data_IF_821932790554
#
_entry.id   IF_821932790554
#
_cell.length_a   1.000
_cell.length_b   1.000
_cell.length_c   1.000
_cell.angle_alpha   90.00
_cell.angle_beta   90.00
_cell.angle_gamma   90.00
#
_symmetry.space_group_name_H-M   'P 1'
#
loop_
_entity.id
_entity.type
_entity.pdbx_description
1 polymer ?
#
# COMPACT_ATOMS: atom_id res chain seq x y z
N UNK A 1 -19.98 0.28 19.20
CA UNK A 1 -18.93 0.03 20.11
C UNK A 1 -17.24 0.92 19.95
N UNK A 2 -16.77 1.15 21.13
CA UNK A 2 -15.82 2.28 21.32
C UNK A 2 -14.57 1.21 21.51
N UNK A 3 -13.66 1.03 20.24
CA UNK A 3 -12.41 0.25 20.21
C UNK A 3 -11.50 0.64 21.02
N UNK A 4 -11.34 -0.44 22.08
CA UNK A 4 -10.11 -0.03 23.13
C UNK A 4 -9.17 0.95 22.20
N UNK A 5 -8.71 1.52 22.79
CA UNK A 5 -6.78 2.13 21.93
C UNK A 5 -5.64 1.52 22.13
N UNK A 6 -6.15 -0.18 21.82
CA UNK A 6 -4.84 -0.72 22.09
C UNK A 6 -4.47 -0.86 20.62
N UNK A 7 -3.13 -0.08 20.29
CA UNK A 7 -2.74 -0.25 19.24
C UNK A 7 -2.39 -1.69 19.07
N UNK A 8 -1.81 -1.98 17.66
CA UNK A 8 -1.69 -3.66 16.86
C UNK A 8 0.12 -3.71 17.96
N UNK A 9 -0.01 -5.21 18.03
CA UNK A 9 1.24 -5.30 19.00
C UNK A 9 2.57 -4.94 17.95
N UNK A 10 3.34 -4.75 19.15
CA UNK A 10 4.28 -3.72 19.38
C UNK A 10 4.47 -2.78 18.38
N UNK A 11 3.57 -1.78 18.32
CA UNK A 11 3.07 -0.80 17.92
C UNK A 11 3.44 0.52 19.24
N UNK A 12 3.98 1.85 18.40
CA UNK A 12 3.57 2.96 19.18
C UNK A 12 3.40 4.01 18.43
N UNK A 13 2.22 5.24 19.15
CA UNK A 13 1.87 6.14 18.50
C UNK A 13 2.70 7.06 17.98
N UNK A 14 2.40 7.82 17.12
CA UNK A 14 3.19 8.92 16.84
C UNK A 14 2.12 9.87 15.84
N UNK A 15 2.61 11.17 16.56
CA UNK A 15 1.26 12.16 16.53
C UNK A 15 1.44 13.23 14.81
N UNK A 16 2.33 12.74 13.95
CA UNK A 16 2.67 13.23 12.77
C UNK A 16 2.78 11.99 11.40
N UNK A 17 2.46 12.09 10.17
CA UNK A 17 2.49 11.30 9.23
C UNK A 17 4.03 11.68 8.31
N UNK A 18 4.77 11.06 8.11
CA UNK A 18 5.87 11.02 7.91
C UNK A 18 6.33 10.49 6.38
N UNK A 19 6.86 10.57 5.75
CA UNK A 19 7.53 9.81 4.48
C UNK A 19 8.17 8.88 4.90
N UNK A 20 7.51 7.67 4.88
CA UNK A 20 8.61 6.98 5.26
C UNK A 20 8.70 5.07 4.19
N UNK A 21 9.63 5.06 3.95
CA UNK A 21 9.83 3.59 3.40
C UNK A 21 11.52 3.00 3.51
N UNK A 22 11.85 2.07 2.35
CA UNK A 22 13.55 1.81 2.38
C UNK A 22 13.78 2.87 1.53
N UNK A 23 14.88 2.57 2.51
CA UNK A 23 15.96 4.13 2.22
C UNK A 23 17.00 4.00 0.10
N UNK A 24 16.84 2.99 -0.09
CA UNK A 24 17.00 2.77 -1.73
C UNK A 24 16.07 4.12 -2.54
N UNK A 25 14.56 4.26 -2.29
CA UNK A 25 14.02 4.98 -2.60
C UNK A 25 13.57 6.22 -2.03
N UNK A 26 14.52 6.95 -0.56
CA UNK A 26 14.37 8.24 -0.28
C UNK A 26 14.25 9.44 -1.57
N UNK A 27 15.10 9.05 -2.70
CA UNK A 27 15.49 9.78 -3.49
C UNK A 27 14.93 9.95 -5.08
N UNK A 28 14.20 9.11 -4.87
CA UNK A 28 13.25 8.41 -6.50
C UNK A 28 12.15 8.86 -6.66
N UNK A 29 11.73 9.74 -5.98
CA UNK A 29 10.22 10.24 -6.06
C UNK A 29 10.42 12.00 -6.97
N UNK A 30 9.31 12.18 -7.79
CA UNK A 30 8.51 12.97 -8.14
C UNK A 30 8.18 14.22 -7.28
N UNK A 31 8.55 15.72 -7.07
CA UNK A 31 7.65 16.42 -6.64
C UNK A 31 6.25 16.90 -7.35
N UNK A 32 6.77 16.66 -8.89
CA UNK A 32 5.06 16.93 -9.94
C UNK A 32 4.56 16.02 -9.72
N UNK A 33 2.93 16.45 -9.72
CA UNK A 33 1.92 15.44 -9.76
C UNK A 33 1.91 15.01 -11.21
N UNK A 34 1.77 14.13 -11.54
CA UNK A 34 0.95 13.27 -12.78
C UNK A 34 -0.36 13.60 -12.76
N UNK A 35 -0.78 13.77 -14.42
CA UNK A 35 -2.30 13.27 -14.33
C UNK A 35 -1.78 11.39 -14.10
N UNK A 36 -3.59 11.32 -13.86
CA UNK A 36 -3.59 9.22 -13.03
C UNK A 36 -3.81 8.46 -14.93
N UNK A 37 -2.29 7.32 -14.68
CA UNK A 37 -2.59 6.57 -15.64
C UNK A 37 -1.86 5.76 -14.98
N UNK A 38 -2.62 4.57 -15.03
CA UNK A 38 -2.61 3.38 -13.83
C UNK A 38 -2.85 2.26 -15.22
N UNK A 39 -2.01 1.16 -15.22
CA UNK A 39 -1.59 -0.22 -16.37
C UNK A 39 -1.87 -0.89 -15.41
N UNK A 40 -3.11 -1.70 -16.17
CA UNK A 40 -3.66 -3.17 -15.59
C UNK A 40 -3.57 -3.88 -16.43
N UNK A 41 -2.59 -5.17 -16.04
CA UNK A 41 -2.11 -5.95 -16.39
C UNK A 41 -1.73 -7.24 -15.89
N UNK A 42 -0.97 -8.16 -16.43
CA UNK A 42 -0.86 -9.72 -15.91
C UNK A 42 -1.48 -11.00 -16.57
N UNK A 43 -2.16 -11.73 -15.78
CA UNK A 43 -2.62 -13.04 -16.24
C UNK A 43 -4.05 -12.20 -16.35
N UNK A 44 -4.38 -11.89 -17.49
CA UNK A 44 -5.54 -11.15 -17.68
C UNK A 44 -5.55 -11.01 -19.36
N UNK A 45 -6.88 -11.15 -19.80
CA UNK A 45 -7.73 -11.68 -21.32
C UNK A 45 -6.67 -9.74 -22.11
N UNK A 46 -7.34 -8.49 -21.47
CA UNK A 46 -7.20 -7.27 -21.71
C UNK A 46 -6.50 -6.67 -20.93
N UNK A 47 -5.04 -5.86 -21.64
CA UNK A 47 -4.64 -4.95 -20.79
C UNK A 47 -5.19 -3.47 -21.14
N UNK A 48 -5.30 -3.15 -20.13
CA UNK A 48 -5.77 -1.41 -20.18
C UNK A 48 -4.75 0.00 -19.51
N UNK A 49 -5.40 0.91 -19.80
CA UNK A 49 -4.79 1.61 -19.55
C UNK A 49 -5.81 2.48 -18.89
N UNK A 50 -5.83 2.86 -17.14
CA UNK A 50 -6.94 3.83 -17.15
C UNK A 50 -6.22 5.20 -16.52
N UNK A 51 -7.25 6.25 -16.83
CA UNK A 51 -7.04 7.61 -16.16
C UNK A 51 -8.01 7.82 -15.80
N UNK A 52 -8.07 9.03 -15.11
CA UNK A 52 -9.02 9.51 -13.77
C UNK A 52 -10.79 9.35 -13.94
N UNK A 53 -10.99 10.07 -15.27
CA UNK A 53 -11.78 9.30 -15.87
C UNK A 53 -12.87 8.17 -15.67
N UNK A 54 -12.11 7.00 -15.88
CA UNK A 54 -12.49 5.35 -16.27
C UNK A 54 -12.89 5.30 -14.79
N UNK A 55 -12.53 5.79 -13.63
CA UNK A 55 -12.89 5.70 -11.82
C UNK A 55 -14.05 6.26 -11.83
N UNK A 56 -15.21 7.24 -12.41
CA UNK A 56 -16.59 7.91 -12.35
C UNK A 56 -17.77 6.71 -11.89
N UNK A 57 -17.26 5.32 -12.51
CA UNK A 57 -18.88 4.41 -12.51
C UNK A 57 -18.12 4.50 -10.65
N UNK A 58 -17.13 4.49 -9.90
CA UNK A 58 -17.09 3.92 -8.74
C UNK A 58 -17.64 5.55 -7.56
N UNK A 59 -18.32 4.39 -6.65
CA UNK A 59 -18.81 6.07 -5.28
C UNK A 59 -17.76 5.71 -4.84
N UNK A 60 -17.05 7.36 -4.42
CA UNK A 60 -15.98 7.50 -3.75
C UNK A 60 -16.69 7.32 -2.25
N UNK A 61 -15.87 7.12 -1.40
CA UNK A 61 -16.05 7.33 -0.02
C UNK A 61 -15.58 7.80 1.41
N UNK A 62 -15.68 7.68 2.19
CA UNK A 62 -14.55 8.82 3.67
C UNK A 62 -14.39 7.08 4.45
N UNK A 63 -12.83 7.08 5.13
CA UNK A 63 -12.84 5.84 5.65
C UNK A 63 -11.57 6.27 6.91
N UNK A 64 -11.96 6.30 7.90
CA UNK A 64 -11.16 7.13 8.96
C UNK A 64 -10.31 5.40 9.52
N UNK A 65 -9.19 5.29 9.44
CA UNK A 65 -7.94 4.15 9.94
C UNK A 65 -6.70 4.81 9.74
N UNK A 66 -5.74 3.54 10.80
CA UNK A 66 -4.70 3.72 11.13
C UNK A 66 -3.54 3.15 10.13
N UNK A 67 -2.81 3.62 10.19
CA UNK A 67 -1.33 3.21 9.51
C UNK A 67 -0.25 2.85 10.49
N UNK A 68 -0.28 1.72 9.76
CA UNK A 68 0.98 1.04 11.13
C UNK A 68 1.94 0.59 10.19
N UNK A 69 3.54 0.76 10.66
CA UNK A 69 4.91 0.93 9.94
C UNK A 69 4.86 -0.49 10.59
N UNK A 70 5.95 -1.44 9.68
CA UNK A 70 6.49 -2.32 9.85
C UNK A 70 7.50 -2.08 11.08
N UNK A 71 8.27 -0.57 11.32
CA UNK A 71 9.19 -0.24 12.01
C UNK A 71 8.85 0.45 13.20
N UNK A 72 7.89 -0.44 13.86
CA UNK A 72 7.19 -0.30 15.01
C UNK A 72 6.67 0.67 15.48
N UNK A 73 6.21 2.30 14.02
CA UNK A 73 4.98 2.75 15.22
C UNK A 73 4.03 2.96 13.93
N UNK A 74 2.95 3.79 14.59
CA UNK A 74 1.24 3.82 13.71
C UNK A 74 1.37 5.27 13.90
N UNK A 75 0.34 5.92 13.41
CA UNK A 75 -0.36 7.07 12.87
C UNK A 75 -1.82 6.67 12.61
N UNK A 76 -2.54 7.42 13.82
CA UNK A 76 -4.11 6.56 14.07
C UNK A 76 -4.69 8.01 12.85
N UNK A 77 -6.13 7.69 13.17
CA UNK A 77 -7.27 8.38 12.97
C UNK A 77 -7.28 9.25 11.38
N UNK A 78 -6.24 8.49 10.24
CA UNK A 78 -5.82 8.82 9.09
C UNK A 78 -7.53 9.01 8.16
N UNK A 79 -8.11 10.43 7.89
CA UNK A 79 -9.29 10.24 6.87
C UNK A 79 -8.91 10.00 5.35
N UNK A 80 -8.91 9.04 5.08
CA UNK A 80 -8.78 8.67 3.43
C UNK A 80 -10.04 8.63 2.95
N UNK A 81 -9.93 9.52 2.16
CA UNK A 81 -11.17 9.21 0.38
C UNK A 81 -10.47 8.61 -1.00
N UNK A 82 -11.46 7.97 -1.51
CA UNK A 82 -11.52 7.26 -2.33
C UNK A 82 -12.06 6.35 -2.70
N UNK A 83 -11.82 5.25 -3.14
CA UNK A 83 -12.75 4.08 -3.88
C UNK A 83 -12.50 2.94 -3.34
N UNK A 84 -13.67 1.95 -2.83
CA UNK A 84 -13.07 0.66 -2.58
C UNK A 84 -12.53 -0.23 -3.55
N UNK A 85 -11.80 -0.97 -3.29
CA UNK A 85 -10.93 -1.56 -4.15
C UNK A 85 -11.50 -2.85 -4.94
N UNK A 86 -12.84 -3.62 -3.97
CA UNK A 86 -13.31 -4.18 -3.90
C UNK A 86 -14.67 -3.90 -5.38
N UNK A 87 -14.86 -2.59 -4.82
CA UNK A 87 -15.87 -1.72 -5.82
C UNK A 87 -15.58 -1.37 -7.39
N UNK A 88 -14.24 -1.33 -7.38
CA UNK A 88 -12.83 -1.18 -8.49
C UNK A 88 -12.78 -2.49 -9.25
N UNK A 89 -12.30 -3.68 -8.35
CA UNK A 89 -12.56 -4.79 -8.82
C UNK A 89 -13.35 -5.38 -9.73
N UNK A 90 -14.78 -5.55 -9.25
CA UNK A 90 -15.56 -5.41 -9.38
C UNK A 90 -16.29 -4.75 -10.81
N UNK A 91 -16.86 -3.79 -10.96
CA UNK A 91 -17.09 -2.55 -11.78
C UNK A 91 -16.17 -2.27 -13.01
N UNK A 92 -14.98 -2.18 -12.37
CA UNK A 92 -13.90 -2.04 -13.76
C UNK A 92 -13.06 -3.39 -13.76
N UNK A 93 -12.61 -3.78 -13.18
CA UNK A 93 -11.52 -5.32 -13.53
C UNK A 93 -12.62 -6.39 -13.99
N UNK A 94 -13.31 -6.58 -13.63
CA UNK A 94 -13.88 -7.95 -13.97
C UNK A 94 -14.88 -7.68 -15.58
N UNK A 95 -15.30 -6.65 -15.59
CA UNK A 95 -15.92 -6.47 -16.73
C UNK A 95 -14.81 -6.34 -18.11
N UNK A 96 -14.07 -4.93 -18.10
CA UNK A 96 -13.33 -4.60 -18.75
C UNK A 96 -11.46 -5.37 -18.96
N UNK A 97 -11.16 -5.70 -17.82
CA UNK A 97 -9.62 -6.68 -18.19
C UNK A 97 -10.10 -8.75 -18.00
N UNK A 98 -11.18 -8.87 -17.24
CA UNK A 98 -10.80 -10.36 -17.47
C UNK A 98 -9.73 -11.08 -16.92
N UNK A 99 -9.48 -11.23 -15.80
CA UNK A 99 -8.79 -11.71 -15.01
C UNK A 99 -8.48 -13.25 -15.07
N UNK A 100 -7.79 -14.12 -15.26
CA UNK A 100 -7.31 -15.49 -15.21
C UNK A 100 -8.27 -15.66 -13.89
N UNK A 101 -9.10 -16.87 -13.93
CA UNK A 101 -10.07 -17.35 -12.99
C UNK A 101 -9.00 -18.31 -11.62
N UNK A 102 -7.45 -18.09 -11.80
CA UNK A 102 -6.70 -18.41 -11.11
C UNK A 102 -5.97 -17.59 -10.18
N UNK A 103 -6.13 -16.09 -11.16
CA UNK A 103 -5.26 -14.95 -10.51
C UNK A 103 -6.16 -14.78 -9.46
N UNK A 104 -5.07 -15.22 -7.88
CA UNK A 104 -5.65 -15.28 -6.74
C UNK A 104 -4.19 -13.92 -6.15
N UNK A 105 -3.18 -13.08 -6.88
CA UNK A 105 -2.39 -12.36 -6.48
C UNK A 105 -2.36 -11.16 -7.34
N UNK A 106 -2.30 -9.83 -6.54
CA UNK A 106 -1.98 -8.64 -7.13
C UNK A 106 -0.65 -8.08 -6.50
N UNK A 107 0.20 -7.57 -7.66
CA UNK A 107 1.64 -6.85 -7.53
C UNK A 107 1.09 -5.60 -8.31
N UNK A 108 1.39 -4.47 -7.14
CA UNK A 108 1.13 -3.09 -7.52
C UNK A 108 2.39 -2.31 -7.80
N UNK A 109 3.08 -1.61 -8.33
CA UNK A 109 3.76 -0.86 -9.07
C UNK A 109 3.84 0.69 -8.50
N UNK A 110 4.86 1.56 -8.19
CA UNK A 110 5.14 2.54 -7.95
C UNK A 110 5.68 3.15 -9.15
N UNK A 111 5.67 4.19 -9.03
CA UNK A 111 6.45 5.42 -10.03
C UNK A 111 8.19 5.15 -9.69
N UNK A 112 8.50 5.06 -8.27
CA UNK A 112 9.99 5.01 -8.26
C UNK A 112 10.58 3.84 -8.04
N UNK A 113 9.70 2.33 -8.61
CA UNK A 113 10.12 1.25 -8.92
C UNK A 113 9.53 0.21 -7.90
N UNK A 114 8.91 0.66 -6.81
CA UNK A 114 9.06 0.45 -5.45
C UNK A 114 7.72 -0.84 -6.05
N UNK A 115 7.68 -1.86 -5.20
CA UNK A 115 6.70 -3.49 -5.77
C UNK A 115 6.33 -3.21 -4.58
N UNK A 116 4.95 -3.89 -4.34
CA UNK A 116 4.11 -4.89 -3.44
C UNK A 116 3.10 -5.61 -3.80
N UNK A 117 2.77 -6.67 -3.35
CA UNK A 117 2.10 -7.82 -3.59
C UNK A 117 1.13 -8.23 -2.43
N UNK A 118 -0.07 -8.65 -2.99
CA UNK A 118 -1.30 -8.98 -1.69
C UNK A 118 -1.92 -10.06 -2.40
N UNK A 119 -2.40 -11.08 -1.89
CA UNK A 119 -3.63 -11.86 -2.23
C UNK A 119 -4.95 -11.10 -2.36
N UNK A 120 -5.17 -11.47 -2.92
CA UNK A 120 -6.78 -10.74 -4.39
C UNK A 120 -7.70 -10.71 -3.11
N UNK A 121 -7.82 -12.33 -2.10
CA UNK A 121 -8.74 -12.23 -1.15
C UNK A 121 -8.15 -11.02 0.18
N UNK A 122 -7.13 -10.66 0.02
CA UNK A 122 -7.29 -9.53 1.15
C UNK A 122 -7.36 -8.03 0.78
N UNK A 123 -7.13 -7.96 -0.79
CA UNK A 123 -7.82 -6.87 -1.34
C UNK A 123 -9.05 -6.30 -1.60
N UNK A 124 -10.02 -7.73 -1.93
CA UNK A 124 -11.41 -7.41 -1.52
C UNK A 124 -11.82 -7.53 -0.26
N UNK A 125 -11.51 -6.99 1.15
CA UNK A 125 -11.29 -6.98 1.90
C UNK A 125 -12.26 -5.10 1.93
N UNK A 126 -13.53 -4.82 2.89
CA UNK A 126 -14.01 -3.37 2.56
C UNK A 126 -13.41 -2.44 3.14
N UNK A 127 -12.49 -2.54 4.03
CA UNK A 127 -11.31 -1.60 4.20
C UNK A 127 -10.25 -1.14 3.18
N UNK A 128 -10.28 -1.62 2.27
CA UNK A 128 -8.99 -1.59 1.04
C UNK A 128 -9.34 -0.88 0.39
N UNK A 129 -8.99 0.85 -0.12
CA UNK A 129 -8.88 1.52 -0.72
C UNK A 129 -7.94 1.87 -1.72
N UNK A 130 -8.43 2.72 -2.55
CA UNK A 130 -7.55 2.92 -4.00
C UNK A 130 -8.07 4.35 -3.76
N UNK A 131 -7.09 5.21 -2.44
CA UNK A 131 -7.22 6.67 -1.78
C UNK A 131 -6.78 7.63 -2.97
N UNK A 132 -7.15 8.72 -3.44
CA UNK A 132 -6.73 10.42 -4.14
C UNK A 132 -6.78 11.30 -3.00
N UNK A 133 -7.11 11.32 -1.50
CA UNK A 133 -7.36 12.09 -0.79
C UNK A 133 -6.84 11.63 0.58
N UNK A 134 -6.60 12.52 1.15
CA UNK A 134 -5.95 12.80 3.01
C UNK A 134 -6.10 13.59 3.57
N UNK A 135 -7.25 13.60 4.80
CA UNK A 135 -7.71 14.60 5.40
C UNK A 135 -8.52 15.86 4.85
N UNK A 136 -9.27 15.23 3.58
CA UNK A 136 -10.18 16.26 2.98
C UNK A 136 -9.62 16.61 1.81
N UNK A 137 -8.00 16.70 1.87
CA UNK A 137 -7.42 17.13 0.93
C UNK A 137 -6.38 16.47 -0.03
N UNK A 138 -6.37 16.59 -1.36
CA UNK A 138 -5.84 16.14 -2.65
C UNK A 138 -4.17 15.16 -1.98
N UNK A 139 -4.03 13.84 -2.43
CA UNK A 139 -3.13 13.57 -1.79
C UNK A 139 -1.60 14.74 -2.43
N UNK A 140 -0.51 14.55 -1.46
CA UNK A 140 0.55 15.54 -1.93
C UNK A 140 1.44 14.44 -2.29
N UNK A 141 2.30 14.79 -3.14
CA UNK A 141 4.00 13.69 -3.54
C UNK A 141 4.02 12.93 -2.53
N UNK A 142 4.29 13.40 -1.29
CA UNK A 142 4.64 13.12 -0.29
C UNK A 142 4.23 11.91 0.51
N UNK A 143 2.92 12.01 -0.23
CA UNK A 143 1.72 10.68 0.15
C UNK A 143 1.18 9.76 -0.53
N UNK A 144 1.51 9.94 -1.83
CA UNK A 144 1.54 8.77 -3.00
C UNK A 144 0.65 9.58 -4.33
N UNK A 145 0.47 10.89 -4.07
CA UNK A 145 -0.39 11.29 -5.29
C UNK A 145 0.06 10.77 -6.88
N UNK A 146 -0.86 10.60 -8.03
CA UNK A 146 -2.34 11.20 -7.49
C UNK A 146 -3.27 9.79 -6.99
N UNK A 147 -2.38 8.69 -6.98
CA UNK A 147 -3.44 7.98 -6.35
C UNK A 147 -2.72 6.70 -5.34
N UNK A 148 -3.00 6.11 -3.86
CA UNK A 148 -2.39 5.06 -3.95
C UNK A 148 -3.15 3.67 -3.29
N UNK A 149 -2.73 3.03 -2.58
CA UNK A 149 -3.36 1.61 -2.30
C UNK A 149 -3.35 2.12 -0.65
N UNK A 150 -4.40 2.02 -0.08
CA UNK A 150 -4.46 1.81 1.44
C UNK A 150 -5.04 0.71 1.93
N UNK A 151 -4.23 -0.40 2.92
CA UNK A 151 -4.70 -1.80 3.50
C UNK A 151 -4.55 -1.65 4.65
N UNK A 152 -5.20 -0.91 6.01
CA UNK A 152 -5.26 -0.81 7.08
C UNK A 152 -4.88 -2.20 7.90
N UNK A 153 -5.36 -3.18 7.44
CA UNK A 153 -5.01 -3.90 8.46
C UNK A 153 -3.40 -5.04 8.21
N UNK A 154 -2.42 -4.36 7.14
CA UNK A 154 -1.44 -4.27 6.56
C UNK A 154 -0.41 -3.45 7.09
N UNK A 155 0.99 -4.10 7.11
CA UNK A 155 1.96 -3.23 7.31
C UNK A 155 2.18 -2.03 6.01
N UNK A 156 2.76 -0.86 6.40
CA UNK A 156 2.54 0.43 5.60
C UNK A 156 3.27 0.18 4.59
N UNK A 157 4.24 -0.96 4.22
CA UNK A 157 5.02 -0.83 3.17
C UNK A 157 4.12 -1.60 1.52
N UNK A 158 2.63 -2.06 1.94
CA UNK A 158 1.96 -3.07 1.29
C UNK A 158 0.98 -1.95 0.57
N UNK A 159 0.80 -0.75 1.48
CA UNK A 159 -0.10 -0.09 1.22
C UNK A 159 1.09 1.07 0.11
N UNK A 160 1.11 0.73 -1.14
CA UNK A 160 2.06 1.22 -2.62
C UNK A 160 1.26 2.71 -2.65
N UNK A 161 2.71 3.59 -3.04
CA UNK A 161 2.36 5.58 -3.00
C UNK A 161 2.27 5.01 -4.97
N UNK A 162 1.92 6.42 -4.87
CA UNK A 162 2.25 6.83 -6.68
C UNK A 162 2.02 5.47 -7.73
N UNK A 163 0.57 5.25 -7.40
CA UNK A 163 0.51 3.73 -8.10
C UNK A 163 0.61 4.07 -9.69
N UNK A 164 1.26 3.10 -10.45
CA UNK A 164 1.50 3.22 -12.11
C UNK A 164 1.05 1.90 -12.43
N UNK A 165 1.17 0.73 -11.86
CA UNK A 165 0.46 -0.54 -12.48
C UNK A 165 0.19 -1.42 -11.43
N UNK A 166 -1.29 -2.53 -11.90
CA UNK A 166 -1.64 -3.55 -10.89
C UNK A 166 -1.97 -4.42 -11.89
N UNK A 167 -0.72 -5.56 -11.78
CA UNK A 167 -0.92 -6.78 -12.47
C UNK A 167 -1.53 -8.08 -11.58
N UNK A 168 -2.54 -8.84 -12.12
CA UNK A 168 -3.18 -10.25 -11.77
C UNK A 168 -2.08 -11.25 -12.19
N UNK A 169 -1.92 -12.43 -11.27
CA UNK A 169 -1.27 -13.44 -11.31
C UNK A 169 -1.55 -14.54 -10.11
N UNK A 170 -1.43 -15.70 -10.56
CA UNK A 170 -2.06 -17.20 -10.09
C UNK A 170 -0.84 -17.17 -8.78
N UNK A 171 0.42 -16.57 -8.72
CA UNK A 171 1.04 -17.19 -8.15
C UNK A 171 1.57 -15.97 -7.62
N UNK A 172 3.05 -16.10 -6.53
CA UNK A 172 4.04 -14.90 -6.30
C UNK A 172 5.20 -15.23 -6.94
N UNK A 173 5.50 -15.71 -8.11
CA UNK A 173 6.64 -16.33 -9.08
C UNK A 173 6.79 -15.09 -9.53
N UNK A 174 6.22 -14.43 -10.17
CA UNK A 174 6.35 -12.79 -10.72
C UNK A 174 7.13 -12.05 -9.55
N UNK A 175 6.94 -11.78 -8.58
CA UNK A 175 7.15 -10.42 -7.54
C UNK A 175 8.50 -10.95 -7.13
N UNK A 176 9.12 -11.93 -6.44
CA UNK A 176 10.68 -12.07 -5.97
C UNK A 176 11.51 -13.12 -7.16
N UNK A 177 12.66 -12.94 -7.34
CA UNK A 177 13.45 -14.16 -8.30
C UNK A 177 13.79 -14.93 -6.75
N UNK A 178 13.77 -16.25 -7.48
CA UNK A 178 13.46 -17.93 -6.26
C UNK A 178 14.02 -16.95 -4.96
N UNK A 179 15.55 -16.32 -5.45
CA UNK A 179 16.58 -16.53 -4.04
C UNK A 179 16.20 -15.24 -2.81
N UNK A 180 15.13 -14.38 -3.41
CA UNK A 180 14.86 -13.65 -2.26
C UNK A 180 13.16 -14.00 -1.91
N UNK A 181 12.81 -15.27 -1.88
CA UNK A 181 11.17 -15.14 -1.16
C UNK A 181 11.67 -15.79 0.42
N UNK A 182 12.43 -15.90 0.66
CA UNK A 182 12.90 -15.94 2.07
C UNK A 182 12.42 -14.48 2.68
N UNK A 183 12.45 -13.35 2.35
CA UNK A 183 12.09 -12.04 2.54
C UNK A 183 10.56 -11.60 2.32
N UNK A 184 10.48 -12.47 1.72
CA UNK A 184 8.62 -11.84 1.16
C UNK A 184 7.44 -12.35 2.36
N UNK A 185 7.19 -10.98 3.33
CA UNK A 185 5.49 -11.42 3.76
C UNK A 185 4.83 -11.73 2.99
N UNK A 186 4.25 -12.53 2.94
CA UNK A 186 2.73 -12.40 1.51
C UNK A 186 2.13 -11.91 1.47
N UNK A 187 1.38 -11.77 3.39
CA UNK A 187 0.44 -11.21 3.83
C UNK A 187 0.69 -9.63 4.63
N UNK A 188 1.82 -9.89 5.51
CA UNK A 188 2.15 -8.94 6.53
C UNK A 188 1.51 -8.08 7.53
N UNK A 189 0.24 -9.01 7.93
CA UNK A 189 -0.91 -8.63 8.54
C UNK A 189 -0.40 -8.04 10.01
N UNK A 190 -0.93 -6.99 10.86
CA UNK A 190 -0.13 -6.31 11.49
C UNK A 190 -0.47 -6.76 13.21
N UNK A 191 -2.12 -7.16 13.27
CA UNK A 191 -2.60 -7.95 14.18
C UNK A 191 -2.02 -9.36 14.92
N UNK A 192 -1.38 -10.08 13.90
CA UNK A 192 -0.54 -11.20 14.03
C UNK A 192 0.62 -11.15 13.99
N UNK A 193 1.03 -9.42 13.97
CA UNK A 193 2.79 -9.47 14.10
C UNK A 193 3.50 -10.36 13.39
N UNK A 194 3.28 -10.18 11.91
CA UNK A 194 3.64 -10.71 10.66
C UNK A 194 4.66 -9.83 10.03
N UNK A 195 5.54 -9.24 10.92
CA UNK A 195 6.75 -8.11 10.01
C UNK A 195 7.82 -9.32 9.72
N UNK A 196 8.22 -10.41 10.45
CA UNK A 196 9.52 -10.91 9.99
C UNK A 196 9.08 -12.61 9.87
N UNK A 197 9.44 -13.89 9.49
CA UNK A 197 9.28 -14.93 9.10
C UNK A 197 10.09 -15.90 10.34
N UNK A 198 11.03 -15.27 9.94
CA UNK A 198 12.76 -16.28 10.75
C UNK A 198 13.00 -15.66 12.51
N UNK A 199 12.58 -14.44 12.45
CA UNK A 199 12.91 -13.60 13.64
C UNK A 199 11.49 -13.31 14.62
N UNK A 200 11.92 -13.56 16.04
CA UNK A 200 10.73 -13.03 16.92
C UNK A 200 10.58 -11.61 16.70
N UNK A 201 9.32 -11.67 16.49
CA UNK A 201 8.82 -9.62 16.07
C UNK A 201 9.90 -9.23 17.44
N UNK A 202 9.98 -9.28 18.67
CA UNK A 202 10.71 -8.67 19.79
C UNK A 202 12.33 -8.20 19.02
N UNK A 203 13.04 -8.77 18.73
CA UNK A 203 13.90 -8.82 17.93
C UNK A 203 14.28 -7.98 17.13
N UNK A 204 12.90 -8.12 15.99
CA UNK A 204 12.78 -7.39 14.84
C UNK A 204 12.71 -5.59 15.33
N UNK A 205 11.78 -5.45 16.40
CA UNK A 205 11.95 -4.44 17.26
C UNK A 205 12.75 -3.66 17.54
N UNK A 206 13.72 -4.22 18.12
CA UNK A 206 14.77 -3.64 18.62
C UNK A 206 16.02 -3.47 18.14
N UNK A 207 16.12 -3.93 16.34
CA UNK A 207 16.65 -3.51 15.53
C UNK A 207 16.35 -2.80 14.96
N UNK A 208 14.77 -2.43 14.65
CA UNK A 208 14.09 -1.06 13.72
C UNK A 208 14.34 -0.04 14.73
N UNK A 209 13.62 -0.36 15.85
CA UNK A 209 13.46 1.04 16.45
C UNK A 209 14.71 2.35 16.42
N UNK A 210 15.80 1.99 16.44
CA UNK A 210 16.88 3.05 16.48
C UNK A 210 16.95 3.70 15.08
N UNK A 211 16.15 3.06 14.23
CA UNK A 211 16.87 3.63 12.83
C UNK A 211 15.45 4.62 11.90
N UNK A 212 14.74 4.90 13.18
CA UNK A 212 12.93 5.59 12.64
C UNK A 212 13.17 7.12 12.62
N UNK A 213 14.23 7.43 13.61
CA UNK A 213 14.73 9.31 13.04
C UNK A 213 15.45 9.36 12.01
N UNK A 214 16.49 8.51 11.90
CA UNK A 214 17.24 8.85 10.78
C UNK A 214 16.58 8.49 9.89
N UNK A 215 15.47 7.36 9.29
CA UNK A 215 15.07 7.36 8.42
C UNK A 215 14.44 8.35 7.33
N UNK A 216 13.42 8.83 9.13
CA UNK A 216 12.36 10.17 8.79
C UNK A 216 13.05 11.31 8.14
N UNK A 217 14.28 11.04 8.99
CA UNK A 217 15.60 12.64 8.14
C UNK A 217 15.71 12.79 7.03
N UNK A 218 16.68 11.67 6.44
CA UNK A 218 16.30 11.31 5.07
C UNK A 218 15.28 11.60 3.98
N UNK A 219 14.31 10.77 4.49
CA UNK A 219 13.31 11.32 3.16
C UNK A 219 12.93 12.53 3.40
N UNK A 220 13.00 13.42 4.95
CA UNK A 220 12.67 15.01 4.73
C UNK A 220 13.52 15.44 4.40
N UNK A 221 14.86 15.09 4.15
CA UNK A 221 15.99 16.34 3.74
C UNK A 221 15.88 15.77 1.89
N UNK A 222 15.52 14.39 1.65
CA UNK A 222 15.42 14.42 0.25
C UNK A 222 13.90 15.08 -0.52
N UNK A 223 12.98 15.41 0.19
CA UNK A 223 11.82 16.06 0.00
C UNK A 223 11.97 17.81 -0.14
N UNK A 224 13.12 18.14 0.00
CA UNK A 224 13.32 19.77 -0.15
C UNK A 224 13.79 20.21 -1.75
#
# INVERSE_FOLDING_TARGET
MVKNNLLSPGQFAIDHFPRFGLTQYADKYSTQSSPLDILISGDVEDKIRLAEKDLDPLTRIEQTSDFHCVTTWTRQNLLWSGYRFKDFYQKIILPNVRPSNKANYVIFRSQDGFRSILPLSDLLADEVLLADRLDGEPLSAKHGAPLRLVTPAHYGYKSTKHLTTIEFWPDESKFHPPMYRFMSHPRARVEFEERGLWFPGWFLRYLYRPQIKSTIKLFEETMK
#
